data_IF_521174261220
#
_entry.id   IF_521174261220
#
_cell.length_a   1.000
_cell.length_b   1.000
_cell.length_c   1.000
_cell.angle_alpha   90.00
_cell.angle_beta   90.00
_cell.angle_gamma   90.00
#
_symmetry.space_group_name_H-M   'P 1'
#
loop_
_entity.id
_entity.type
_entity.pdbx_description
1 polymer ?
#
# COMPACT_ATOMS: atom_id res chain seq x y z
N UNK A 1 -41.49 -25.33 31.96
CA UNK A 1 -41.02 -23.76 31.26
C UNK A 1 -40.19 -23.44 31.99
N UNK A 2 -39.10 -23.53 30.71
CA UNK A 2 -37.55 -23.38 30.76
C UNK A 2 -36.96 -22.04 29.82
N UNK A 3 -37.40 -20.67 30.13
CA UNK A 3 -36.73 -19.74 29.09
C UNK A 3 -35.38 -19.00 29.51
N UNK A 4 -35.21 -19.26 28.75
CA UNK A 4 -34.26 -18.75 27.49
C UNK A 4 -33.75 -17.45 28.67
N UNK A 5 -31.92 -17.47 29.16
CA UNK A 5 -31.60 -16.31 29.32
C UNK A 5 -30.36 -16.68 27.72
N UNK A 6 -30.89 -15.79 27.01
CA UNK A 6 -29.71 -15.50 25.55
C UNK A 6 -29.68 -14.63 26.08
N UNK A 7 -27.99 -14.93 25.39
CA UNK A 7 -26.47 -14.82 25.88
C UNK A 7 -26.61 -13.44 24.36
N UNK A 8 -26.99 -11.99 25.79
CA UNK A 8 -26.53 -10.82 25.15
C UNK A 8 -24.94 -10.20 25.36
N UNK A 9 -24.32 -10.57 24.44
CA UNK A 9 -23.45 -10.41 24.01
C UNK A 9 -23.31 -9.91 22.40
N UNK A 10 -23.37 -8.64 22.90
CA UNK A 10 -23.72 -7.34 22.06
C UNK A 10 -22.15 -6.67 21.40
N UNK A 11 -21.99 -7.83 20.77
CA UNK A 11 -21.36 -7.10 19.21
C UNK A 11 -21.02 -5.80 19.39
N UNK A 12 -19.94 -5.76 20.37
CA UNK A 12 -19.22 -4.46 20.25
C UNK A 12 -18.01 -5.25 19.79
N UNK A 13 -17.97 -4.57 18.34
CA UNK A 13 -16.55 -5.20 17.85
C UNK A 13 -15.98 -3.24 17.67
N UNK A 14 -14.85 -3.55 18.28
CA UNK A 14 -14.17 -2.11 18.28
C UNK A 14 -13.89 -1.55 17.18
N UNK A 15 -14.80 0.08 17.50
CA UNK A 15 -14.54 0.40 15.81
C UNK A 15 -12.85 0.83 15.98
N UNK A 16 -12.24 0.35 15.03
CA UNK A 16 -11.07 0.81 14.71
C UNK A 16 -10.84 2.23 14.66
N UNK A 17 -9.62 2.51 15.14
CA UNK A 17 -9.62 4.00 14.96
C UNK A 17 -9.02 4.52 13.88
N UNK A 18 -8.75 5.55 12.86
CA UNK A 18 -8.48 5.93 11.55
C UNK A 18 -6.65 5.78 11.20
N UNK A 19 -6.23 5.51 12.56
CA UNK A 19 -4.65 5.67 12.66
C UNK A 19 -4.83 4.07 12.33
N UNK A 20 -5.33 3.29 13.00
CA UNK A 20 -5.26 1.79 12.82
C UNK A 20 -5.40 1.47 11.56
N UNK A 21 -6.91 2.31 11.01
CA UNK A 21 -6.94 1.47 9.54
C UNK A 21 -5.97 1.93 8.98
N UNK A 22 -5.78 3.13 8.72
CA UNK A 22 -4.23 3.87 7.76
C UNK A 22 -3.08 2.58 8.03
N UNK A 23 -2.74 2.84 9.54
CA UNK A 23 -1.44 1.76 9.37
C UNK A 23 -1.45 -0.06 8.58
N UNK A 24 -3.10 -0.47 9.10
CA UNK A 24 -3.57 -1.72 8.34
C UNK A 24 -3.40 -1.53 6.46
N UNK A 25 -3.65 -0.59 6.36
CA UNK A 25 -3.85 -0.34 4.75
C UNK A 25 -2.12 -0.27 4.05
N UNK A 26 -1.04 0.53 5.18
CA UNK A 26 0.20 0.21 4.73
C UNK A 26 0.63 -1.33 4.53
N UNK A 27 0.52 -1.79 5.79
CA UNK A 27 0.67 -3.19 5.65
C UNK A 27 1.12 -4.47 4.86
N UNK A 28 -0.89 -4.29 4.33
CA UNK A 28 -1.39 -4.84 3.34
C UNK A 28 -0.42 -4.26 1.95
N UNK A 29 -0.62 -2.83 2.20
CA UNK A 29 0.52 -2.90 0.63
C UNK A 29 2.10 -2.91 0.67
N UNK A 30 2.62 -3.40 1.47
CA UNK A 30 3.91 -3.93 1.75
C UNK A 30 3.72 -5.25 1.31
N UNK A 31 2.52 -5.71 1.38
CA UNK A 31 2.54 -7.29 1.47
C UNK A 31 2.30 -7.15 -0.18
N UNK A 32 1.72 -6.62 -0.76
CA UNK A 32 1.74 -6.59 -1.99
C UNK A 32 3.22 -5.37 -2.69
N UNK A 33 4.03 -5.22 -2.30
CA UNK A 33 5.07 -4.05 -2.95
C UNK A 33 6.19 -4.79 -2.67
N UNK A 34 6.27 -5.34 -1.81
CA UNK A 34 7.96 -6.46 -1.50
C UNK A 34 7.96 -7.42 -2.56
N UNK A 35 7.13 -8.54 -2.33
CA UNK A 35 7.24 -10.22 -3.02
C UNK A 35 7.46 -9.55 -3.89
N UNK A 36 6.93 -8.38 -5.09
CA UNK A 36 7.41 -8.09 -6.32
C UNK A 36 8.58 -7.61 -6.77
N UNK A 37 9.20 -7.05 -5.21
CA UNK A 37 10.87 -6.56 -5.34
C UNK A 37 11.41 -8.04 -5.38
N UNK A 38 11.41 -8.83 -4.43
CA UNK A 38 12.23 -10.10 -4.41
C UNK A 38 11.80 -10.77 -5.56
N UNK A 39 10.86 -11.16 -6.20
CA UNK A 39 10.54 -12.00 -7.82
C UNK A 39 11.07 -11.58 -8.78
N UNK A 40 11.34 -10.27 -8.68
CA UNK A 40 12.39 -9.03 -9.71
C UNK A 40 13.39 -9.16 -9.22
N UNK A 41 14.02 -9.63 -8.24
CA UNK A 41 15.26 -9.65 -7.69
C UNK A 41 15.91 -8.05 -7.51
N UNK A 42 14.96 -6.79 -7.38
CA UNK A 42 14.57 -5.83 -6.95
C UNK A 42 15.31 -5.24 -5.90
N UNK A 43 16.06 -4.61 -5.16
CA UNK A 43 16.78 -4.15 -4.07
C UNK A 43 16.43 -3.10 -3.86
N UNK A 44 16.25 -2.48 -2.33
CA UNK A 44 15.73 -1.12 -2.58
C UNK A 44 16.58 -0.53 -0.73
N UNK A 45 17.28 -0.26 -1.04
CA UNK A 45 18.34 0.83 0.08
C UNK A 45 17.25 1.00 0.95
N UNK A 46 17.58 1.39 2.41
CA UNK A 46 16.97 1.37 3.71
C UNK A 46 16.27 3.39 3.82
N UNK A 47 17.18 3.88 3.06
CA UNK A 47 16.59 5.58 3.07
C UNK A 47 16.19 5.72 1.33
N UNK A 48 15.71 4.70 0.90
CA UNK A 48 14.57 4.67 0.17
C UNK A 48 13.04 4.02 0.74
N UNK A 49 13.87 2.76 1.34
CA UNK A 49 12.17 2.20 2.24
C UNK A 49 11.53 3.72 3.07
N UNK A 50 11.87 4.50 3.55
CA UNK A 50 11.34 5.40 3.67
C UNK A 50 10.35 6.17 2.93
N UNK A 51 10.81 6.44 1.83
CA UNK A 51 10.26 7.27 0.32
C UNK A 51 9.01 6.62 0.19
N UNK A 52 9.57 4.96 0.23
CA UNK A 52 8.55 4.28 -0.32
C UNK A 52 7.40 4.33 0.84
N UNK A 53 7.63 3.83 2.21
CA UNK A 53 6.68 3.75 3.20
C UNK A 53 5.80 5.64 3.55
N UNK A 54 6.35 6.51 3.08
CA UNK A 54 5.99 7.62 3.12
C UNK A 54 4.86 7.74 2.24
N UNK A 55 4.93 7.46 0.84
CA UNK A 55 3.95 7.13 -0.09
C UNK A 55 3.13 6.44 0.08
N UNK A 56 3.36 5.22 0.71
CA UNK A 56 2.44 4.46 0.94
C UNK A 56 1.39 4.62 2.20
N UNK A 57 2.02 5.60 3.05
CA UNK A 57 1.36 6.51 4.33
C UNK A 57 0.54 7.54 3.76
N UNK A 58 0.99 8.41 2.33
CA UNK A 58 0.09 9.45 1.87
C UNK A 58 -1.29 8.66 1.57
N UNK A 59 -0.78 7.57 0.67
CA UNK A 59 -2.35 6.80 0.17
C UNK A 59 -3.07 6.62 0.73
N UNK A 60 -2.70 5.89 2.25
CA UNK A 60 -3.82 5.33 3.21
C UNK A 60 -4.57 6.60 4.21
N UNK A 61 -3.69 7.73 4.41
CA UNK A 61 -4.65 9.04 5.29
C UNK A 61 -5.34 9.48 3.79
N UNK A 62 -5.07 9.55 2.67
CA UNK A 62 -5.83 9.60 1.78
C UNK A 62 -7.29 8.64 1.33
N UNK A 63 -7.40 7.87 1.75
CA UNK A 63 -8.43 6.81 1.77
C UNK A 63 -9.05 6.77 2.88
N UNK A 64 -8.44 6.82 3.99
CA UNK A 64 -9.61 6.81 5.55
C UNK A 64 -10.19 8.56 5.19
N UNK A 65 -9.52 9.43 5.01
CA UNK A 65 -10.15 11.15 5.07
C UNK A 65 -11.43 11.25 3.68
N UNK A 66 -10.90 10.63 2.64
CA UNK A 66 -12.01 10.47 1.86
C UNK A 66 -13.19 9.75 2.12
N UNK A 67 -12.95 8.49 2.75
CA UNK A 67 -14.00 7.48 3.66
C UNK A 67 -13.83 6.41 2.40
N UNK A 68 -12.81 5.90 1.21
CA UNK A 68 -12.91 5.32 0.48
C UNK A 68 -12.00 4.19 0.71
N UNK A 69 -13.09 3.14 1.89
CA UNK A 69 -12.59 2.16 2.23
C UNK A 69 -13.73 1.43 2.07
N UNK A 70 -14.09 1.48 1.20
CA UNK A 70 -15.26 0.18 1.00
C UNK A 70 -13.99 -0.99 -0.31
N UNK A 71 -14.59 -2.26 -0.48
CA UNK A 71 -13.91 -3.03 -0.67
C UNK A 71 -13.21 -2.55 -2.57
N UNK A 72 -14.48 -2.31 -3.11
CA UNK A 72 -14.15 -2.14 -4.37
C UNK A 72 -13.12 -0.53 -4.69
N UNK A 73 -13.34 0.26 -3.71
CA UNK A 73 -12.07 1.10 -3.52
C UNK A 73 -10.88 0.99 -3.25
N UNK A 74 -10.56 -0.18 -2.21
CA UNK A 74 -9.56 -1.34 -1.79
C UNK A 74 -8.66 -1.56 -2.83
N UNK A 75 -9.47 -2.35 -3.66
CA UNK A 75 -9.39 -3.09 -4.94
C UNK A 75 -8.45 -2.01 -5.91
N UNK A 76 -8.80 -0.80 -5.94
CA UNK A 76 -8.40 0.11 -7.25
C UNK A 76 -7.28 1.00 -6.25
N UNK A 77 -7.27 1.02 -5.18
CA UNK A 77 -5.65 1.11 -4.33
C UNK A 77 -4.88 -0.12 -4.77
N UNK A 78 -5.31 -1.12 -4.76
CA UNK A 78 -4.18 -2.35 -4.76
C UNK A 78 -3.69 -2.60 -6.33
N UNK A 79 -4.63 -2.00 -7.42
CA UNK A 79 -4.35 -1.71 -8.20
C UNK A 79 -3.09 -0.63 -8.52
N UNK A 80 -3.29 0.13 -8.27
CA UNK A 80 -2.69 1.43 -8.40
C UNK A 80 -1.37 1.20 -7.55
N UNK A 81 -0.82 0.88 -6.69
CA UNK A 81 0.39 0.34 -5.81
C UNK A 81 0.78 -1.08 -6.66
N UNK A 82 0.24 -1.81 -6.95
CA UNK A 82 0.98 -2.70 -7.89
C UNK A 82 1.47 -2.08 -9.54
N UNK A 83 0.45 -1.17 -9.98
CA UNK A 83 1.63 -0.43 -11.11
C UNK A 83 2.82 0.58 -10.65
N UNK A 84 2.62 1.06 -9.31
CA UNK A 84 3.60 1.87 -8.74
C UNK A 84 5.09 0.46 -8.84
N UNK A 85 4.67 -0.21 -8.35
CA UNK A 85 5.77 -1.03 -7.96
C UNK A 85 5.87 -1.77 -9.39
N UNK A 86 5.24 -2.16 -10.30
CA UNK A 86 5.84 -2.20 -11.78
C UNK A 86 6.44 -1.20 -11.93
N UNK A 87 6.53 -0.25 -12.06
CA UNK A 87 6.84 0.96 -12.75
C UNK A 87 8.41 1.25 -12.26
N UNK A 88 8.29 1.18 -11.03
CA UNK A 88 9.75 1.58 -10.16
C UNK A 88 10.90 0.37 -10.41
N UNK A 89 10.38 -1.20 -10.70
CA UNK A 89 11.44 -2.39 -11.08
C UNK A 89 11.61 -1.92 -12.64
N UNK A 90 10.48 -1.43 -13.55
CA UNK A 90 10.33 -1.04 -14.98
C UNK A 90 11.96 -0.19 -15.03
N UNK A 91 11.64 1.39 -13.96
CA UNK A 91 12.63 2.28 -13.95
C UNK A 91 14.18 2.07 -13.36
N UNK A 92 14.00 1.07 -12.58
CA UNK A 92 15.28 0.54 -11.82
C UNK A 92 16.63 0.08 -13.18
N UNK A 93 17.82 0.49 -12.75
CA UNK A 93 19.00 0.20 -13.16
C UNK A 93 19.14 -1.83 -13.28
N UNK A 94 19.32 -2.06 -14.42
CA UNK A 94 19.70 -3.93 -14.23
C UNK A 94 21.07 -3.86 -14.15
N UNK A 95 21.66 -4.37 -12.77
CA UNK A 95 22.70 -5.14 -12.27
C UNK A 95 23.97 -6.67 -13.54
N UNK A 96 25.00 -6.23 -13.45
CA UNK A 96 25.43 -7.25 -14.51
C UNK A 96 24.97 -8.95 -13.62
N UNK A 97 24.56 -8.60 -12.69
CA UNK A 97 24.33 -10.36 -12.06
C UNK A 97 22.56 -10.29 -12.14
N UNK A 98 22.27 -9.39 -12.97
CA UNK A 98 20.68 -9.51 -13.42
C UNK A 98 19.48 -8.49 -12.38
N UNK A 99 20.14 -8.42 -11.35
CA UNK A 99 19.77 -7.78 -10.20
C UNK A 99 18.99 -6.20 -10.77
N UNK A 100 18.40 -5.80 -10.05
CA UNK A 100 18.01 -4.21 -9.96
C UNK A 100 18.01 -3.10 -8.46
N UNK A 101 18.42 -1.91 -8.68
CA UNK A 101 18.70 -1.71 -7.42
C UNK A 101 17.44 -0.14 -7.49
N UNK A 102 16.46 -0.26 -6.49
CA UNK A 102 15.09 0.64 -6.73
C UNK A 102 15.83 1.67 -5.87
N UNK A 103 16.28 2.95 -6.46
CA UNK A 103 16.46 4.16 -5.78
C UNK A 103 15.88 5.41 -5.88
N UNK A 104 15.90 6.44 -5.86
CA UNK A 104 15.68 7.90 -5.55
C UNK A 104 15.31 7.97 -7.11
N UNK A 105 15.61 7.69 -8.60
CA UNK A 105 15.79 8.17 -9.48
C UNK A 105 14.39 6.75 -10.26
N UNK A 106 14.46 5.70 -10.22
CA UNK A 106 13.33 4.53 -9.70
C UNK A 106 11.90 5.19 -9.67
N UNK A 107 12.00 5.65 -8.22
CA UNK A 107 10.84 6.17 -7.35
C UNK A 107 10.88 7.76 -8.22
N UNK A 108 11.19 8.32 -8.71
CA UNK A 108 10.39 9.10 -9.61
C UNK A 108 10.03 9.32 -10.77
N UNK A 109 10.56 8.06 -11.28
CA UNK A 109 10.34 7.64 -12.52
C UNK A 109 8.85 6.75 -12.61
N UNK A 110 8.73 6.00 -11.40
CA UNK A 110 7.57 5.54 -11.30
C UNK A 110 6.25 6.93 -10.68
N UNK A 111 6.51 7.41 -9.70
CA UNK A 111 5.82 8.47 -9.63
C UNK A 111 5.02 9.46 -10.56
N UNK A 112 5.96 9.38 -11.69
CA UNK A 112 5.57 10.61 -12.91
C UNK A 112 4.89 9.31 -13.87
N UNK A 113 5.32 8.46 -14.24
CA UNK A 113 4.34 7.89 -14.86
C UNK A 113 3.28 7.15 -14.60
N UNK A 114 3.03 6.86 -12.85
CA UNK A 114 1.72 6.46 -12.45
C UNK A 114 1.07 8.01 -12.07
N UNK A 115 1.21 8.96 -11.46
CA UNK A 115 0.45 9.52 -11.33
C UNK A 115 -0.48 10.16 -12.31
N UNK A 116 -1.71 11.04 -12.23
CA UNK A 116 -2.48 10.88 -10.86
C UNK A 116 -3.17 9.67 -10.98
N UNK A 117 -2.78 8.61 -9.32
CA UNK A 117 -3.40 7.16 -9.14
C UNK A 117 -3.83 8.06 -8.09
N UNK A 118 -5.44 7.50 -7.83
CA UNK A 118 -6.21 7.57 -6.59
C UNK A 118 -5.39 6.32 -5.71
N UNK A 119 -5.31 6.23 -4.34
CA UNK A 119 -5.12 7.34 -3.68
C UNK A 119 -3.87 7.84 -3.37
N UNK A 120 -2.95 8.07 -4.06
CA UNK A 120 -1.01 8.13 -4.08
C UNK A 120 -1.06 9.26 -4.71
N UNK A 121 -1.57 9.73 -5.70
CA UNK A 121 -1.59 11.28 -6.35
C UNK A 121 -2.70 11.63 -6.53
N UNK A 122 -3.22 13.06 -5.86
CA UNK A 122 -4.13 13.69 -6.74
C UNK A 122 -3.89 14.69 -7.48
N UNK A 123 -4.97 15.09 -8.29
CA UNK A 123 -4.45 16.32 -9.42
C UNK A 123 -4.13 17.21 -8.37
#
# INVERSE_FOLDING_TARGET
>A
MFLLVLVVALLFSPQQSDLQRAHEMVIHWQQIVYPKFEDARAFISEENTDILNAFMSGGAVTSIRDRKTMPADRKKADEAITRFANAMISAAPRQPDGSRILDATAYQTAREKTCPLYPFCTE
#
